data_IF_783629793097
#
_entry.id   IF_783629793097
#
_cell.length_a   1.000
_cell.length_b   1.000
_cell.length_c   1.000
_cell.angle_alpha   90.00
_cell.angle_beta   90.00
_cell.angle_gamma   90.00
#
_symmetry.space_group_name_H-M   'P 1'
#
loop_
_entity.id
_entity.type
_entity.pdbx_description
1 polymer ?
#
# COMPACT_ATOMS: atom_id res chain seq x y z
N UNK A 1 37.95 10.26 -0.64
CA UNK A 1 37.25 8.69 -0.76
C UNK A 1 36.26 8.91 -0.88
N UNK A 2 35.33 8.64 -1.79
CA UNK A 2 33.99 8.82 -2.89
C UNK A 2 33.82 6.58 -2.93
N UNK A 3 32.79 6.24 -1.90
CA UNK A 3 32.70 4.99 -1.87
C UNK A 3 31.81 4.61 -3.40
N UNK A 4 31.98 3.61 -3.66
CA UNK A 4 32.17 2.36 -4.48
C UNK A 4 30.29 2.93 -4.78
N UNK A 5 30.11 3.96 -6.01
CA UNK A 5 28.75 4.05 -6.60
C UNK A 5 28.19 2.45 -7.39
N UNK A 6 27.11 1.92 -6.85
CA UNK A 6 27.22 0.68 -7.50
C UNK A 6 26.81 1.24 -8.55
N UNK A 7 26.76 0.84 -9.88
CA UNK A 7 26.37 1.39 -11.31
C UNK A 7 24.83 1.46 -11.43
N UNK A 8 24.47 2.37 -11.44
CA UNK A 8 22.49 3.54 -12.01
C UNK A 8 22.71 2.23 -12.72
N UNK A 9 21.59 1.55 -13.20
CA UNK A 9 20.98 1.20 -14.17
C UNK A 9 20.63 1.42 -15.31
N UNK A 10 20.67 2.91 -15.36
CA UNK A 10 20.83 4.01 -16.32
C UNK A 10 22.18 4.71 -16.41
N UNK A 11 23.47 4.42 -15.59
CA UNK A 11 24.61 5.07 -15.83
C UNK A 11 25.05 5.68 -17.27
N UNK A 12 24.50 4.84 -18.37
CA UNK A 12 24.71 4.48 -19.65
C UNK A 12 23.90 6.02 -20.26
N UNK A 13 22.56 6.54 -20.01
CA UNK A 13 22.27 7.78 -20.16
C UNK A 13 22.20 8.90 -19.47
N UNK A 14 22.48 8.76 -18.09
CA UNK A 14 22.75 9.65 -17.02
C UNK A 14 24.48 10.35 -17.53
N UNK A 15 25.33 9.59 -17.52
CA UNK A 15 26.99 9.63 -17.38
C UNK A 15 26.88 9.85 -18.76
N UNK A 16 26.70 9.55 -20.10
CA UNK A 16 26.85 10.13 -21.42
C UNK A 16 27.48 11.56 -21.80
N UNK A 17 28.28 11.58 -22.90
CA UNK A 17 28.10 13.23 -23.19
C UNK A 17 27.59 13.11 -23.69
N UNK A 18 27.32 14.88 -23.61
CA UNK A 18 26.06 15.31 -24.51
C UNK A 18 26.67 15.01 -25.91
N UNK A 19 25.09 14.45 -26.77
CA UNK A 19 25.80 14.67 -28.32
C UNK A 19 25.73 16.43 -29.15
N UNK A 20 26.86 16.41 -29.61
CA UNK A 20 26.72 17.74 -30.63
C UNK A 20 25.74 17.54 -31.69
N UNK A 21 25.47 16.64 -32.77
CA UNK A 21 24.74 16.79 -33.31
C UNK A 21 22.92 15.95 -32.88
N UNK A 22 22.80 18.10 -33.33
CA UNK A 22 20.82 17.45 -32.77
C UNK A 22 20.22 16.36 -32.81
N UNK A 23 20.24 15.53 -34.02
CA UNK A 23 19.83 14.44 -33.92
C UNK A 23 19.77 13.38 -32.60
N UNK A 24 20.86 12.96 -32.61
CA UNK A 24 21.49 12.13 -31.68
C UNK A 24 20.90 12.95 -30.16
N UNK A 25 21.02 14.15 -29.73
CA UNK A 25 20.49 14.36 -28.48
C UNK A 25 18.98 14.15 -28.44
N UNK A 26 17.77 14.80 -29.42
CA UNK A 26 16.80 14.10 -29.30
C UNK A 26 16.53 12.69 -29.55
N UNK A 27 17.12 11.74 -29.65
CA UNK A 27 17.16 10.73 -28.86
C UNK A 27 17.44 9.95 -28.20
N UNK A 28 18.54 11.04 -27.76
CA UNK A 28 19.21 10.35 -25.89
C UNK A 28 18.06 11.34 -25.42
N UNK A 29 17.28 12.80 -25.30
CA UNK A 29 16.33 13.17 -24.63
C UNK A 29 15.30 12.17 -24.69
N UNK A 30 14.68 11.84 -25.83
CA UNK A 30 13.53 11.10 -25.77
C UNK A 30 13.98 9.47 -25.24
N UNK A 31 15.28 9.11 -25.16
CA UNK A 31 15.44 7.65 -24.78
C UNK A 31 15.12 7.74 -22.85
N UNK A 32 15.84 9.15 -22.23
CA UNK A 32 16.12 9.91 -20.84
C UNK A 32 14.40 9.66 -20.64
N UNK A 33 13.47 10.60 -21.17
CA UNK A 33 12.50 10.43 -21.18
C UNK A 33 11.16 9.24 -21.22
N UNK A 34 11.62 8.16 -22.10
CA UNK A 34 11.46 6.77 -22.35
C UNK A 34 11.60 6.47 -20.67
N UNK A 35 13.25 5.94 -20.06
CA UNK A 35 12.86 5.29 -19.16
C UNK A 35 12.61 6.22 -17.79
N UNK A 36 12.53 7.36 -17.93
CA UNK A 36 11.72 8.66 -16.42
C UNK A 36 10.47 7.62 -16.83
N UNK A 37 9.78 8.00 -17.77
CA UNK A 37 8.31 7.03 -17.54
C UNK A 37 8.52 6.02 -16.91
N UNK A 38 9.00 5.03 -17.86
CA UNK A 38 9.31 3.65 -17.10
C UNK A 38 9.06 3.35 -15.54
N UNK A 39 10.09 4.37 -14.86
CA UNK A 39 10.79 3.97 -13.26
C UNK A 39 9.12 5.00 -12.52
N UNK A 40 9.02 6.20 -13.43
CA UNK A 40 7.50 6.79 -13.02
C UNK A 40 6.44 5.65 -12.71
N UNK A 41 6.29 4.86 -13.77
CA UNK A 41 5.07 3.65 -13.62
C UNK A 41 5.52 2.71 -12.88
N UNK A 42 6.87 2.11 -12.60
CA UNK A 42 7.06 1.34 -11.60
C UNK A 42 7.06 1.80 -10.26
N UNK A 43 6.51 2.85 -9.93
CA UNK A 43 6.59 3.62 -8.99
C UNK A 43 8.20 4.03 -7.96
N UNK A 44 9.06 4.07 -8.91
CA UNK A 44 10.40 4.61 -7.97
C UNK A 44 10.32 5.52 -8.81
N UNK A 45 10.06 6.43 -7.74
CA UNK A 45 9.91 8.18 -8.05
C UNK A 45 11.70 8.68 -8.37
N UNK A 46 12.30 8.54 -6.71
CA UNK A 46 13.85 8.60 -7.13
C UNK A 46 14.29 8.55 -8.64
N UNK A 47 14.48 7.59 -8.88
CA UNK A 47 15.23 6.96 -10.24
C UNK A 47 14.39 8.25 -11.31
N UNK A 48 13.23 8.40 -11.50
CA UNK A 48 12.70 9.47 -12.46
C UNK A 48 12.94 10.45 -12.32
N UNK A 49 13.01 10.82 -11.20
CA UNK A 49 13.22 12.23 -10.92
C UNK A 49 14.94 12.78 -11.33
N UNK A 50 15.87 11.92 -11.13
CA UNK A 50 16.80 11.97 -11.53
C UNK A 50 17.00 11.86 -13.49
N UNK A 51 16.32 10.67 -13.83
CA UNK A 51 16.51 10.51 -15.26
C UNK A 51 15.73 11.94 -16.15
N UNK A 52 14.49 12.48 -15.35
CA UNK A 52 13.97 13.75 -15.86
C UNK A 52 14.65 15.15 -15.59
N UNK A 53 15.25 15.23 -14.35
CA UNK A 53 16.33 16.06 -14.39
C UNK A 53 17.48 16.26 -15.56
N UNK A 54 18.01 15.21 -15.66
CA UNK A 54 19.31 15.52 -16.65
C UNK A 54 18.14 15.52 -18.55
N UNK A 55 17.10 15.05 -18.76
CA UNK A 55 16.58 15.57 -20.05
C UNK A 55 16.22 16.89 -19.90
N UNK A 56 16.13 17.69 -18.48
CA UNK A 56 15.61 19.13 -18.26
C UNK A 56 17.05 19.64 -19.10
N UNK A 57 18.26 19.56 -18.71
CA UNK A 57 19.63 19.97 -18.99
C UNK A 57 20.00 19.52 -20.01
N UNK A 58 19.47 18.53 -21.24
CA UNK A 58 19.95 18.31 -22.32
C UNK A 58 19.11 18.86 -23.17
N UNK A 59 17.81 19.11 -22.75
CA UNK A 59 16.79 19.39 -23.90
C UNK A 59 16.46 20.79 -24.74
N UNK A 60 17.17 20.62 -26.07
CA UNK A 60 16.44 21.68 -26.65
C UNK A 60 15.38 22.32 -26.85
N UNK A 61 14.11 21.19 -27.29
CA UNK A 61 13.11 21.26 -27.73
C UNK A 61 12.61 20.46 -26.95
N UNK A 62 10.54 21.08 -26.73
CA UNK A 62 9.78 20.00 -25.82
C UNK A 62 10.24 20.18 -24.49
N UNK A 63 10.99 20.71 -23.42
CA UNK A 63 11.25 20.71 -21.91
C UNK A 63 10.23 21.03 -21.36
N UNK A 64 9.37 21.45 -21.74
CA UNK A 64 7.98 21.77 -21.16
C UNK A 64 7.04 20.51 -20.81
N UNK A 65 7.64 19.23 -21.31
CA UNK A 65 6.76 18.30 -21.12
C UNK A 65 7.53 17.32 -19.85
N UNK A 66 9.36 17.66 -19.84
CA UNK A 66 9.89 16.65 -18.93
C UNK A 66 9.85 17.63 -18.00
N UNK A 67 9.87 18.90 -17.57
CA UNK A 67 8.99 19.49 -16.51
C UNK A 67 7.84 19.40 -16.07
N UNK A 68 6.55 18.97 -16.77
CA UNK A 68 5.79 18.88 -16.19
C UNK A 68 5.72 17.22 -15.68
N UNK A 69 6.55 16.20 -16.61
CA UNK A 69 6.52 14.76 -16.00
C UNK A 69 7.16 14.80 -14.34
N UNK A 70 8.11 15.69 -14.45
CA UNK A 70 9.36 16.22 -12.80
C UNK A 70 8.33 16.18 -12.04
N UNK A 71 7.94 17.32 -12.51
CA UNK A 71 6.56 18.20 -11.06
C UNK A 71 5.52 16.84 -10.50
N UNK A 72 5.33 16.22 -11.79
CA UNK A 72 4.53 15.06 -11.00
C UNK A 72 5.21 13.68 -10.31
N UNK A 73 6.42 13.40 -10.66
CA UNK A 73 7.04 12.81 -9.74
C UNK A 73 7.04 13.64 -8.58
N UNK A 74 7.54 14.79 -8.17
CA UNK A 74 7.73 15.43 -6.89
C UNK A 74 6.68 15.26 -6.04
N UNK A 75 5.83 15.89 -6.50
CA UNK A 75 4.28 15.83 -6.30
C UNK A 75 3.82 14.56 -5.51
N UNK A 76 4.14 13.48 -6.37
CA UNK A 76 4.33 12.41 -5.55
C UNK A 76 5.26 11.54 -4.48
N UNK A 77 6.52 12.21 -4.68
CA UNK A 77 7.37 12.12 -3.26
C UNK A 77 6.95 13.50 -2.30
N UNK A 78 6.09 14.30 -2.49
CA UNK A 78 5.93 14.98 -1.38
C UNK A 78 6.63 16.11 -1.17
N UNK A 79 7.26 16.46 -2.81
CA UNK A 79 8.13 17.58 -2.86
C UNK A 79 7.17 19.04 -3.15
N UNK A 80 6.37 19.62 -2.63
CA UNK A 80 5.28 20.09 -3.32
C UNK A 80 5.73 21.58 -3.86
N UNK A 81 6.89 22.26 -3.10
CA UNK A 81 7.39 23.30 -3.44
C UNK A 81 8.32 23.68 -4.70
N UNK A 82 9.11 22.16 -4.92
CA UNK A 82 10.02 22.23 -6.24
C UNK A 82 9.15 21.30 -7.34
N UNK A 83 7.83 21.04 -6.99
CA UNK A 83 6.63 20.26 -7.88
C UNK A 83 5.87 21.91 -8.88
N UNK A 84 5.68 22.51 -7.58
CA UNK A 84 5.38 24.15 -8.10
C UNK A 84 6.33 24.61 -9.68
N UNK A 85 7.47 24.54 -8.91
CA UNK A 85 8.58 25.39 -9.46
C UNK A 85 8.42 24.78 -11.02
N UNK A 86 8.78 23.17 -11.12
CA UNK A 86 8.53 22.44 -12.13
C UNK A 86 7.18 22.71 -13.28
N UNK A 87 6.56 23.03 -12.39
CA UNK A 87 4.99 23.44 -12.94
C UNK A 87 4.95 24.58 -13.83
N UNK A 88 5.76 25.59 -13.02
CA UNK A 88 5.90 27.33 -13.43
C UNK A 88 6.99 27.42 -14.63
N UNK A 89 7.84 26.77 -14.64
CA UNK A 89 8.53 26.32 -15.65
C UNK A 89 7.76 25.80 -16.83
N UNK A 90 7.07 24.49 -16.72
CA UNK A 90 6.59 24.08 -18.07
C UNK A 90 5.76 24.75 -18.56
N UNK A 91 4.97 26.12 -17.61
CA UNK A 91 4.27 26.84 -18.59
C UNK A 91 4.53 27.72 -18.95
N UNK A 92 6.19 28.42 -18.24
CA UNK A 92 6.60 29.22 -18.76
C UNK A 92 7.17 29.02 -20.14
N UNK A 93 7.95 28.21 -20.72
CA UNK A 93 8.12 26.65 -21.16
C UNK A 93 7.22 26.88 -22.78
N UNK A 94 6.15 26.57 -22.29
CA UNK A 94 5.02 26.40 -23.28
C UNK A 94 3.53 27.04 -22.84
N UNK A 95 3.16 28.23 -22.93
CA UNK A 95 1.98 28.72 -22.74
C UNK A 95 0.79 28.47 -23.12
N UNK A 96 0.50 27.80 -23.94
CA UNK A 96 -0.18 26.85 -24.72
C UNK A 96 -0.80 25.07 -24.10
N UNK A 97 0.37 24.80 -23.11
CA UNK A 97 0.11 23.56 -22.81
C UNK A 97 -0.61 23.08 -21.40
N UNK A 98 -1.89 23.00 -22.01
CA UNK A 98 -2.76 22.88 -20.78
C UNK A 98 -2.30 21.63 -19.53
N UNK A 99 -1.71 20.58 -20.01
CA UNK A 99 -1.04 19.85 -19.37
C UNK A 99 -0.13 20.44 -17.92
N UNK A 100 0.69 21.83 -18.55
CA UNK A 100 1.15 22.29 -17.80
C UNK A 100 0.56 23.24 -16.70
N UNK A 101 -0.53 23.66 -16.61
CA UNK A 101 -1.47 24.57 -16.12
C UNK A 101 -2.31 23.35 -14.64
N UNK A 102 -2.36 21.99 -15.43
CA UNK A 102 -2.85 21.46 -14.81
C UNK A 102 -1.89 20.52 -13.86
N UNK A 103 -0.53 20.63 -13.94
CA UNK A 103 0.13 20.09 -13.00
C UNK A 103 0.57 21.19 -11.78
N UNK A 104 0.30 22.59 -12.51
CA UNK A 104 0.07 23.86 -11.33
C UNK A 104 -1.14 24.16 -10.67
N UNK A 105 -1.92 23.62 -11.10
CA UNK A 105 -3.60 23.72 -10.33
C UNK A 105 -2.95 22.54 -9.08
N UNK A 106 -2.48 21.23 -9.45
CA UNK A 106 -2.39 20.10 -8.80
C UNK A 106 -1.37 20.24 -7.69
N UNK A 107 -0.19 20.97 -7.93
CA UNK A 107 1.06 21.60 -7.04
C UNK A 107 0.47 22.30 -5.73
N UNK A 108 -0.99 23.61 -6.53
CA UNK A 108 -0.83 24.54 -5.81
C UNK A 108 -1.88 23.85 -4.46
N UNK A 109 -2.87 22.94 -4.60
CA UNK A 109 -4.22 22.57 -4.19
C UNK A 109 -2.99 21.57 -3.02
N UNK A 110 -2.02 20.65 -3.87
CA UNK A 110 -1.35 20.45 -2.38
C UNK A 110 -0.28 21.19 -1.50
N UNK A 111 -0.40 22.01 -2.10
CA UNK A 111 0.50 23.57 -1.72
C UNK A 111 -0.76 24.61 -0.47
N UNK A 112 -2.22 24.59 -0.59
CA UNK A 112 -3.31 24.65 -0.26
C UNK A 112 -3.45 26.12 -0.61
N UNK A 113 -2.72 26.56 -1.67
CA UNK A 113 -3.07 28.17 -2.10
C UNK A 113 -4.39 27.91 -3.44
N UNK A 114 -5.38 27.91 -2.68
CA UNK A 114 -6.23 27.21 -3.51
C UNK A 114 -7.24 28.05 -4.85
N UNK A 115 -7.04 29.46 -4.14
CA UNK A 115 -7.38 30.77 -5.60
C UNK A 115 -6.52 30.51 -6.48
N UNK A 116 -5.27 30.72 -6.25
CA UNK A 116 -3.88 30.52 -7.60
C UNK A 116 -4.70 28.82 -8.33
N UNK A 117 -5.03 27.86 -7.54
CA UNK A 117 -4.96 26.77 -7.99
C UNK A 117 -5.71 26.59 -8.87
N UNK A 118 -7.36 27.52 -8.87
CA UNK A 118 -8.45 27.45 -9.51
C UNK A 118 -8.45 28.33 -10.84
N UNK A 119 -7.56 29.48 -10.72
CA UNK A 119 -7.02 30.29 -11.35
C UNK A 119 -6.25 29.81 -13.03
N UNK A 120 -4.94 28.72 -12.42
CA UNK A 120 -4.53 27.62 -13.22
C UNK A 120 -5.19 26.69 -14.20
N UNK A 121 -6.24 25.75 -13.04
CA UNK A 121 -7.13 25.10 -13.57
C UNK A 121 -7.68 25.76 -14.74
N UNK A 122 -8.63 26.65 -14.42
CA UNK A 122 -9.43 27.45 -15.53
C UNK A 122 -8.53 27.84 -16.61
N UNK A 123 -7.46 28.34 -16.49
CA UNK A 123 -6.69 28.36 -17.97
C UNK A 123 -6.53 26.72 -18.69
N UNK A 124 -5.98 25.99 -17.97
CA UNK A 124 -6.24 24.44 -18.47
C UNK A 124 -7.11 23.68 -18.90
N UNK A 125 -8.28 24.22 -18.42
CA UNK A 125 -9.78 23.93 -19.19
C UNK A 125 -9.98 24.57 -20.28
N UNK A 126 -9.69 26.64 -20.51
CA UNK A 126 -9.65 27.12 -21.58
C UNK A 126 -8.76 26.49 -22.73
N UNK A 127 -8.02 25.74 -22.49
CA UNK A 127 -6.84 25.69 -23.65
C UNK A 127 -7.62 24.23 -24.45
N UNK A 128 -7.82 23.43 -22.98
CA UNK A 128 -8.03 21.79 -23.64
C UNK A 128 -9.84 22.02 -22.72
N UNK A 129 -10.92 21.89 -23.66
CA UNK A 129 -12.04 22.01 -22.65
C UNK A 129 -12.39 20.67 -22.86
N UNK A 130 -13.74 20.12 -21.65
CA UNK A 130 -13.36 18.95 -21.61
C UNK A 130 -12.84 17.70 -21.30
N UNK A 131 -11.57 17.73 -21.01
CA UNK A 131 -11.17 17.08 -19.82
C UNK A 131 -11.27 17.27 -18.49
N UNK A 132 -11.93 15.88 -18.27
CA UNK A 132 -12.15 15.16 -16.90
C UNK A 132 -11.68 15.73 -15.84
N UNK A 133 -10.26 15.09 -16.10
CA UNK A 133 -9.33 15.10 -14.94
C UNK A 133 -9.19 16.68 -14.41
N UNK A 134 -9.34 17.70 -15.26
CA UNK A 134 -8.94 19.02 -15.22
C UNK A 134 -10.32 19.70 -14.47
N UNK A 135 -11.56 18.96 -14.47
CA UNK A 135 -12.88 19.75 -14.14
C UNK A 135 -12.87 19.11 -12.82
N UNK A 136 -12.22 17.80 -12.43
CA UNK A 136 -12.06 17.53 -10.95
C UNK A 136 -11.42 17.91 -10.43
N UNK A 137 -10.68 18.36 -10.60
CA UNK A 137 -8.92 19.01 -9.82
C UNK A 137 -9.49 20.80 -9.60
N UNK A 138 -10.79 20.83 -10.51
CA UNK A 138 -10.85 22.70 -10.43
C UNK A 138 -12.42 22.25 -9.40
N UNK A 139 -12.92 20.87 -9.54
CA UNK A 139 -14.31 20.56 -8.29
C UNK A 139 -13.48 21.07 -6.76
N UNK A 140 -12.67 20.29 -6.64
CA UNK A 140 -11.82 20.05 -5.49
C UNK A 140 -10.86 20.96 -5.11
N UNK A 141 -10.09 21.94 -6.16
CA UNK A 141 -9.98 22.87 -5.70
C UNK A 141 -10.81 24.08 -5.19
N UNK A 142 -12.45 24.18 -5.83
CA UNK A 142 -12.93 25.17 -5.06
C UNK A 142 -13.69 24.78 -3.90
N UNK A 143 -13.89 23.41 -3.59
CA UNK A 143 -14.60 22.69 -2.49
C UNK A 143 -13.30 22.88 -1.45
N UNK A 144 -12.25 22.16 -1.49
CA UNK A 144 -10.97 22.82 -0.59
C UNK A 144 -11.04 24.62 -0.09
N UNK A 145 -11.40 25.52 -1.03
CA UNK A 145 -11.72 26.77 -1.02
C UNK A 145 -12.88 27.14 0.21
N UNK A 146 -13.96 26.69 -0.71
CA UNK A 146 -15.30 26.94 0.41
C UNK A 146 -14.56 26.63 2.08
N UNK A 147 -14.01 25.09 1.95
CA UNK A 147 -13.76 24.40 3.42
C UNK A 147 -13.20 25.31 4.69
N UNK A 148 -11.89 25.71 3.54
CA UNK A 148 -11.03 26.85 4.00
C UNK A 148 -11.45 28.39 4.65
N UNK A 149 -12.53 28.57 3.81
CA UNK A 149 -13.28 30.05 4.46
C UNK A 149 -13.69 29.82 5.72
N UNK A 150 -14.83 28.83 6.18
CA UNK A 150 -15.54 28.11 6.82
C UNK A 150 -14.71 27.85 8.29
N UNK A 151 -13.60 27.53 8.07
CA UNK A 151 -12.77 27.04 9.08
C UNK A 151 -12.10 28.57 10.00
N UNK A 152 -11.81 29.29 9.23
CA UNK A 152 -11.60 30.70 9.58
C UNK A 152 -12.37 31.30 10.21
N UNK A 153 -13.96 31.11 9.93
CA UNK A 153 -14.84 32.14 10.46
C UNK A 153 -15.66 31.54 11.72
N UNK A 154 -15.02 30.46 12.63
CA UNK A 154 -15.34 29.77 13.51
C UNK A 154 -14.58 30.60 14.93
N UNK A 155 -15.18 31.29 15.32
CA UNK A 155 -14.86 32.28 16.49
C UNK A 155 -14.41 30.99 17.74
N UNK A 156 -12.92 31.27 17.93
CA UNK A 156 -12.24 30.52 18.98
C UNK A 156 -12.67 31.04 20.24
N UNK A 157 -13.89 29.66 20.77
CA UNK A 157 -14.27 29.74 21.78
C UNK A 157 -13.16 29.22 23.15
N UNK A 158 -13.11 30.15 24.00
CA UNK A 158 -11.93 30.17 24.95
C UNK A 158 -12.32 28.41 25.84
N UNK A 159 -11.48 27.41 25.80
CA UNK A 159 -11.04 26.47 26.37
C UNK A 159 -11.45 26.52 27.65
N UNK A 160 -12.82 25.88 28.20
CA UNK A 160 -13.42 25.56 29.46
C UNK A 160 -11.97 24.08 30.22
N UNK A 161 -11.49 24.94 31.13
CA UNK A 161 -10.93 23.74 32.13
C UNK A 161 -11.77 22.64 32.47
N UNK A 162 -11.65 21.69 31.97
CA UNK A 162 -12.59 20.21 33.09
C UNK A 162 -11.47 20.09 34.11
N UNK A 163 -11.76 20.25 35.77
CA UNK A 163 -11.41 19.57 36.83
C UNK A 163 -12.07 18.17 36.29
N UNK A 164 -10.66 17.67 36.23
CA UNK A 164 -10.56 16.33 36.78
C UNK A 164 -10.55 15.84 38.27
N UNK A 165 -12.00 14.75 38.25
CA UNK A 165 -12.05 14.21 39.49
C UNK A 165 -12.36 12.75 39.46
N UNK A 166 -11.05 11.73 39.98
CA UNK A 166 -10.78 10.62 40.26
C UNK A 166 -11.86 9.94 40.41
N UNK A 167 -12.71 8.47 40.83
CA UNK A 167 -12.12 7.98 41.56
C UNK A 167 -11.47 6.57 40.76
N UNK A 168 -10.94 5.34 41.84
CA UNK A 168 -10.08 4.67 41.84
C UNK A 168 -11.47 3.10 41.85
N UNK A 169 -10.49 2.32 41.18
CA UNK A 169 -10.92 0.79 41.44
C UNK A 169 -12.04 0.46 42.26
N UNK A 170 -12.83 -0.88 41.36
CA UNK A 170 -12.78 -2.27 41.83
C UNK A 170 -13.05 -3.47 40.94
N UNK A 171 -12.05 -4.52 40.89
CA UNK A 171 -12.43 -5.55 40.29
C UNK A 171 -13.37 -6.89 40.53
N UNK A 172 -13.88 -7.21 39.51
CA UNK A 172 -13.84 -8.42 39.54
C UNK A 172 -15.41 -9.87 38.76
N UNK A 173 -15.02 -10.81 38.11
CA UNK A 173 -15.51 -12.18 37.97
C UNK A 173 -17.03 -12.36 37.13
N UNK A 174 -16.93 -13.42 36.52
CA UNK A 174 -17.62 -14.45 36.00
C UNK A 174 -18.60 -14.42 34.71
N UNK A 175 -18.06 -15.18 33.89
CA UNK A 175 -18.66 -15.89 33.07
C UNK A 175 -19.72 -16.62 32.92
N UNK A 176 -20.42 -16.86 31.45
CA UNK A 176 -21.45 -18.22 31.05
C UNK A 176 -22.46 -17.83 30.22
N UNK A 177 -23.63 -18.67 29.36
CA UNK A 177 -22.83 -19.06 28.31
C UNK A 177 -23.78 -19.05 27.12
N UNK A 178 -23.63 -19.70 25.78
CA UNK A 178 -24.33 -19.72 24.51
C UNK A 178 -26.24 -20.13 24.44
N UNK A 179 -26.51 -19.96 23.90
CA UNK A 179 -27.70 -21.03 23.26
C UNK A 179 -28.06 -21.03 22.27
N UNK A 180 -28.10 -21.84 21.74
CA UNK A 180 -28.51 -22.67 20.37
C UNK A 180 -30.32 -22.52 19.99
N UNK A 181 -30.07 -22.09 18.32
CA UNK A 181 -31.24 -22.30 18.16
C UNK A 181 -31.55 -23.99 17.57
N UNK A 182 -33.05 -24.17 17.80
CA UNK A 182 -33.87 -25.14 17.33
C UNK A 182 -35.49 -24.89 17.36
N UNK A 183 -35.78 -25.50 15.88
CA UNK A 183 -37.01 -25.92 15.82
C UNK A 183 -38.63 -25.37 16.18
N UNK A 184 -39.20 -25.21 14.51
CA UNK A 184 -40.47 -25.34 14.12
C UNK A 184 -41.68 -25.11 15.07
N UNK A 185 -42.39 -24.02 14.55
CA UNK A 185 -44.26 -25.00 14.15
C UNK A 185 -44.86 -24.02 13.04
N UNK A 186 -45.49 -25.18 12.41
CA UNK A 186 -46.32 -24.84 11.50
C UNK A 186 -47.62 -24.38 11.88
N UNK A 187 -47.98 -23.17 11.25
CA UNK A 187 -49.43 -22.79 11.29
C UNK A 187 -50.03 -22.86 10.52
N UNK A 188 -51.21 -23.78 10.25
CA UNK A 188 -52.31 -24.10 9.53
C UNK A 188 -53.27 -22.81 9.38
N UNK A 189 -53.40 -22.51 8.64
CA UNK A 189 -54.86 -21.40 8.92
C UNK A 189 -55.60 -21.64 8.13
N UNK A 190 -56.80 -22.13 8.52
CA UNK A 190 -58.08 -22.44 7.73
C UNK A 190 -58.86 -20.94 8.17
N UNK A 191 -58.69 -20.54 7.00
CA UNK A 191 -59.73 -18.66 6.71
C UNK A 191 -60.74 -19.49 5.71
N UNK A 192 -62.23 -19.13 6.75
CA UNK A 192 -63.51 -19.76 5.87
C UNK A 192 -64.08 -18.38 4.61
N UNK A 193 -64.37 -18.78 3.40
CA UNK A 193 -64.88 -18.28 2.92
C UNK A 193 -65.64 -16.96 2.97
N UNK A 194 -65.52 -16.04 4.01
CA UNK A 194 -66.60 -15.28 3.99
C UNK A 194 -66.17 -13.92 3.53
N UNK A 195 -66.82 -13.05 2.44
CA UNK A 195 -67.11 -11.98 2.16
C UNK A 195 -65.77 -10.94 1.90
N UNK A 196 -64.64 -11.02 1.44
CA UNK A 196 -63.87 -10.19 1.24
C UNK A 196 -64.05 -9.07 0.09
N UNK A 197 -65.76 -9.18 0.20
CA UNK A 197 -65.35 -7.64 -1.28
C UNK A 197 -65.67 -6.49 -0.66
N UNK A 198 -64.38 -5.55 -0.63
CA UNK A 198 -64.22 -4.26 -0.45
C UNK A 198 -62.58 -3.84 -0.07
N UNK A 199 -61.68 -5.02 0.27
CA UNK A 199 -60.78 -4.10 0.94
C UNK A 199 -59.85 -3.80 -0.69
N UNK A 200 -59.59 -2.85 -0.40
CA UNK A 200 -58.64 -1.92 -1.53
C UNK A 200 -56.69 -2.49 -1.44
N UNK A 201 -56.61 -3.23 -2.61
CA UNK A 201 -55.44 -3.72 -2.88
C UNK A 201 -55.38 -5.21 -3.13
N UNK A 202 -56.11 -5.80 -3.72
CA UNK A 202 -56.23 -7.53 -4.15
C UNK A 202 -56.79 -7.27 -5.63
N UNK A 203 -56.65 -7.83 -6.10
CA UNK A 203 -57.33 -8.37 -7.68
C UNK A 203 -57.48 -9.85 -7.80
N UNK A 204 -58.63 -10.29 -8.45
CA UNK A 204 -58.80 -11.49 -8.81
C UNK A 204 -58.51 -11.71 -9.89
N UNK A 205 -57.92 -12.81 -10.42
CA UNK A 205 -57.28 -13.32 -11.49
C UNK A 205 -58.19 -14.00 -12.29
N UNK A 206 -57.73 -14.30 -14.05
CA UNK A 206 -58.65 -14.99 -14.55
C UNK A 206 -58.99 -16.42 -14.17
N UNK A 207 -58.11 -16.92 -13.69
CA UNK A 207 -58.08 -18.49 -12.79
C UNK A 207 -58.45 -18.45 -11.38
N UNK A 208 -59.51 -17.50 -11.06
CA UNK A 208 -59.99 -17.23 -9.49
C UNK A 208 -59.92 -16.99 -8.48
N UNK A 209 -58.22 -16.91 -8.74
CA UNK A 209 -57.62 -16.84 -7.64
C UNK A 209 -57.05 -15.42 -7.22
N UNK A 210 -57.12 -15.17 -5.91
CA UNK A 210 -56.77 -13.67 -5.31
C UNK A 210 -55.40 -13.19 -4.79
N UNK A 211 -55.36 -12.53 -5.43
CA UNK A 211 -53.29 -11.74 -5.58
C UNK A 211 -53.26 -10.31 -5.38
N UNK A 212 -52.19 -9.87 -4.12
CA UNK A 212 -51.92 -8.35 -4.31
C UNK A 212 -52.01 -7.50 -5.95
N UNK A 213 -52.40 -6.59 -6.04
CA UNK A 213 -52.25 -5.75 -6.65
C UNK A 213 -50.93 -5.21 -7.64
N UNK A 214 -49.58 -5.71 -6.55
CA UNK A 214 -48.50 -5.75 -7.06
C UNK A 214 -47.72 -7.02 -7.90
N UNK A 215 -48.52 -7.80 -7.91
CA UNK A 215 -48.31 -9.02 -8.98
C UNK A 215 -48.93 -8.71 -10.40
N UNK A 216 -47.58 -8.73 -11.34
CA UNK A 216 -47.93 -8.86 -12.63
C UNK A 216 -47.97 -9.88 -13.61
N UNK A 217 -48.82 -10.43 -14.13
CA UNK A 217 -48.99 -11.88 -15.26
C UNK A 217 -48.10 -11.70 -15.71
N UNK A 218 -47.29 -12.29 -15.96
CA UNK A 218 -46.42 -12.68 -17.13
C UNK A 218 -47.52 -13.37 -18.37
N UNK A 219 -46.63 -12.29 -19.29
CA UNK A 219 -47.80 -12.51 -20.61
C UNK A 219 -46.93 -13.77 -21.22
N UNK A 220 -47.86 -14.77 -22.11
CA UNK A 220 -47.62 -15.91 -22.48
C UNK A 220 -46.14 -15.84 -23.37
N UNK A 221 -45.98 -14.91 -23.69
CA UNK A 221 -44.51 -14.79 -24.92
C UNK A 221 -43.58 -14.47 -23.37
N UNK A 222 -43.73 -13.93 -22.48
CA UNK A 222 -43.33 -13.81 -21.48
C UNK A 222 -42.48 -15.07 -20.95
N UNK A 223 -43.91 -15.72 -20.33
CA UNK A 223 -43.76 -17.45 -20.07
C UNK A 223 -42.80 -18.25 -21.12
N UNK A 224 -43.16 -18.11 -22.52
CA UNK A 224 -42.42 -18.36 -23.83
C UNK A 224 -40.30 -18.54 -23.34
N UNK A 225 -40.28 -16.66 -23.47
CA UNK A 225 -39.24 -16.68 -22.94
C UNK A 225 -38.20 -17.17 -22.22
N UNK A 226 -38.69 -17.12 -20.51
CA UNK A 226 -38.21 -17.79 -19.54
C UNK A 226 -37.85 -19.23 -19.92
N UNK A 227 -38.47 -19.96 -20.72
CA UNK A 227 -38.69 -21.58 -21.20
C UNK A 227 -39.13 -22.41 -19.21
N UNK A 228 -37.93 -23.23 -19.35
CA UNK A 228 -38.08 -24.01 -17.90
C UNK A 228 -37.27 -23.83 -17.36
N UNK A 229 -38.42 -22.47 -16.07
CA UNK A 229 -37.22 -22.82 -14.68
C UNK A 229 -36.69 -23.91 -14.16
N UNK A 230 -37.12 -24.90 -14.23
CA UNK A 230 -36.66 -26.04 -13.63
C UNK A 230 -35.40 -26.38 -13.64
N UNK A 231 -34.29 -26.71 -12.80
CA UNK A 231 -33.49 -26.86 -13.02
C UNK A 231 -32.82 -28.28 -14.20
N UNK A 232 -32.26 -27.94 -15.01
CA UNK A 232 -31.93 -28.56 -16.05
C UNK A 232 -30.88 -29.52 -15.78
N UNK A 233 -30.27 -31.00 -15.98
CA UNK A 233 -29.70 -31.46 -16.02
C UNK A 233 -28.41 -31.52 -16.55
N UNK A 234 -26.77 -31.33 -16.40
CA UNK A 234 -26.25 -30.51 -17.35
C UNK A 234 -25.35 -32.16 -17.06
N UNK A 235 -25.26 -32.68 -19.32
CA UNK A 235 -24.72 -33.84 -19.71
C UNK A 235 -23.37 -34.37 -19.48
N UNK A 236 -22.45 -33.30 -19.55
CA UNK A 236 -21.26 -33.49 -19.13
C UNK A 236 -20.96 -32.30 -18.63
N UNK A 237 -20.26 -32.56 -17.16
CA UNK A 237 -19.51 -32.17 -15.84
C UNK A 237 -18.41 -31.32 -15.95
N UNK A 238 -18.00 -31.94 -17.12
CA UNK A 238 -16.48 -31.57 -17.98
C UNK A 238 -16.45 -30.52 -19.02
N UNK A 239 -17.35 -30.31 -19.52
CA UNK A 239 -17.44 -29.47 -21.25
C UNK A 239 -16.68 -27.89 -20.57
N UNK A 240 -17.17 -27.44 -19.10
CA UNK A 240 -16.48 -25.74 -18.79
C UNK A 240 -15.58 -26.44 -17.59
N UNK A 241 -14.41 -26.94 -18.61
CA UNK A 241 -12.97 -26.89 -18.10
C UNK A 241 -12.33 -25.16 -18.53
N UNK A 242 -12.48 -24.52 -18.03
CA UNK A 242 -11.61 -22.84 -18.09
C UNK A 242 -10.70 -23.09 -17.37
N UNK A 243 -9.47 -22.52 -18.23
CA UNK A 243 -8.06 -23.33 -17.60
C UNK A 243 -7.73 -22.19 -16.37
N UNK A 244 -7.53 -23.00 -15.28
CA UNK A 244 -6.91 -22.43 -14.38
C UNK A 244 -5.89 -21.05 -14.89
N UNK A 245 -6.08 -19.99 -13.39
CA UNK A 245 -5.08 -18.81 -13.80
C UNK A 245 -4.15 -20.08 -12.83
N UNK A 246 -2.95 -19.47 -12.97
CA UNK A 246 -1.67 -19.98 -12.26
C UNK A 246 -1.49 -19.32 -10.80
N UNK A 247 -1.88 -20.24 -9.90
CA UNK A 247 -1.50 -19.69 -8.23
C UNK A 247 -3.46 -18.96 -7.57
N UNK A 248 -4.28 -19.33 -8.32
CA UNK A 248 -5.62 -19.68 -7.88
C UNK A 248 -6.23 -20.60 -7.68
N UNK A 249 -7.53 -20.59 -6.69
CA UNK A 249 -8.03 -21.63 -6.40
C UNK A 249 -8.70 -21.88 -7.47
N UNK A 250 -8.81 -23.59 -8.07
CA UNK A 250 -9.31 -24.50 -9.00
C UNK A 250 -11.00 -24.08 -9.00
N UNK A 251 -11.62 -23.09 -7.94
CA UNK A 251 -12.71 -22.64 -8.04
C UNK A 251 -12.98 -21.31 -8.51
N UNK A 252 -11.83 -20.34 -8.37
CA UNK A 252 -11.92 -19.24 -8.96
C UNK A 252 -11.85 -19.09 -9.89
N UNK A 253 -12.64 -19.42 -11.12
CA UNK A 253 -13.41 -19.41 -12.58
C UNK A 253 -13.42 -18.01 -12.72
N UNK A 254 -13.89 -17.04 -11.71
CA UNK A 254 -14.62 -15.95 -12.50
C UNK A 254 -13.46 -14.94 -11.94
N UNK A 255 -12.46 -14.73 -12.01
CA UNK A 255 -11.03 -14.14 -11.30
C UNK A 255 -11.50 -13.36 -10.26
N UNK A 256 -12.16 -13.41 -9.35
CA UNK A 256 -12.97 -13.20 -7.92
C UNK A 256 -11.38 -12.70 -7.58
N UNK A 257 -11.68 -11.49 -6.32
CA UNK A 257 -10.84 -11.78 -5.02
C UNK A 257 -10.40 -13.22 -4.24
N UNK A 258 -9.39 -13.18 -4.00
CA UNK A 258 -9.02 -14.54 -2.98
C UNK A 258 -7.62 -14.17 -2.59
N UNK A 259 -7.81 -14.84 -1.38
CA UNK A 259 -7.11 -14.15 -0.10
C UNK A 259 -6.51 -15.68 0.77
N UNK A 260 -5.11 -15.97 0.57
CA UNK A 260 -4.66 -17.17 1.48
C UNK A 260 -3.71 -17.03 2.75
N UNK A 261 -4.63 -16.93 3.71
CA UNK A 261 -3.05 -16.53 4.93
C UNK A 261 -2.36 -17.52 4.75
N UNK A 262 -1.03 -17.09 5.12
CA UNK A 262 0.40 -17.58 5.17
C UNK A 262 0.93 -16.91 6.45
N UNK A 263 0.59 -16.41 7.31
CA UNK A 263 0.80 -15.73 8.72
C UNK A 263 1.68 -17.14 9.44
N UNK A 264 1.06 -18.13 9.33
CA UNK A 264 1.52 -19.29 10.69
C UNK A 264 3.23 -19.56 9.73
N UNK A 265 2.76 -20.06 8.78
CA UNK A 265 3.75 -20.10 7.51
C UNK A 265 5.40 -19.20 7.79
N UNK A 266 4.71 -17.92 7.55
CA UNK A 266 5.61 -16.64 7.28
C UNK A 266 6.83 -16.87 8.98
N UNK A 267 5.54 -16.55 10.03
CA UNK A 267 6.24 -16.78 11.43
C UNK A 267 7.06 -17.78 11.83
N UNK A 268 6.85 -18.94 11.36
CA UNK A 268 7.74 -19.94 11.28
C UNK A 268 8.94 -20.06 10.56
N UNK A 269 8.70 -19.58 9.62
CA UNK A 269 9.89 -19.38 8.38
C UNK A 269 11.19 -18.70 8.74
N UNK A 270 10.49 -17.52 9.24
CA UNK A 270 11.51 -16.03 9.85
C UNK A 270 12.37 -16.72 11.14
N UNK A 271 11.20 -17.57 11.54
CA UNK A 271 11.97 -17.82 12.94
C UNK A 271 13.32 -19.18 12.83
N UNK A 272 12.89 -20.00 11.91
CA UNK A 272 14.08 -20.89 11.56
C UNK A 272 14.88 -20.40 11.30
N UNK A 273 15.06 -19.34 10.08
CA UNK A 273 16.02 -18.72 9.45
C UNK A 273 17.00 -17.80 9.54
N UNK A 274 15.75 -17.07 11.38
CA UNK A 274 17.17 -16.24 11.83
C UNK A 274 17.97 -16.84 13.15
N UNK A 275 16.84 -18.28 13.56
CA UNK A 275 17.87 -19.36 14.34
C UNK A 275 19.05 -19.99 13.45
N UNK A 276 19.15 -20.50 12.18
CA UNK A 276 20.03 -21.05 11.76
C UNK A 276 21.34 -20.02 11.73
N UNK A 277 21.49 -18.89 11.78
CA UNK A 277 23.01 -17.98 11.70
C UNK A 277 23.40 -18.48 13.04
N UNK A 278 24.60 -18.82 12.43
CA UNK A 278 25.78 -19.51 13.43
C UNK A 278 25.81 -18.64 14.31
N UNK A 279 26.79 -18.95 15.15
CA UNK A 279 27.61 -17.91 16.50
C UNK A 279 28.59 -16.75 15.45
N UNK A 280 28.91 -15.15 15.56
CA UNK A 280 29.72 -14.71 14.66
C UNK A 280 30.97 -14.06 15.75
N UNK A 281 31.77 -14.33 15.30
CA UNK A 281 33.09 -13.46 16.13
C UNK A 281 32.75 -12.19 16.03
N UNK A 282 32.99 -11.93 17.13
CA UNK A 282 32.60 -10.04 17.33
C UNK A 282 33.96 -9.54 18.27
N UNK A 283 34.50 -8.83 18.20
CA UNK A 283 36.11 -8.26 18.94
C UNK A 283 35.43 -6.79 19.29
N UNK A 284 35.16 -6.99 20.63
CA UNK A 284 34.95 -5.52 21.53
C UNK A 284 35.98 -5.09 22.11
N UNK A 285 36.89 -3.88 21.66
CA UNK A 285 37.74 -3.31 22.53
C UNK A 285 38.82 -4.04 22.55
N UNK A 286 39.09 -4.76 21.70
CA UNK A 286 40.20 -4.88 21.49
C UNK A 286 39.84 -6.99 22.11
N UNK A 287 38.74 -7.53 22.83
CA UNK A 287 38.78 -8.65 23.24
C UNK A 287 37.50 -9.30 22.22
N UNK A 288 38.37 -10.32 21.81
CA UNK A 288 37.37 -11.94 20.91
C UNK A 288 36.79 -12.25 21.88
N UNK A 289 35.13 -12.44 21.10
CA UNK A 289 34.24 -12.72 21.81
C UNK A 289 33.41 -13.37 20.66
N UNK A 290 31.80 -13.95 21.18
CA UNK A 290 31.00 -14.56 19.91
C UNK A 290 29.41 -14.19 20.44
N UNK A 291 29.03 -13.75 19.55
CA UNK A 291 27.64 -12.77 19.47
C UNK A 291 26.77 -14.31 18.89
N UNK A 292 26.14 -14.86 19.34
CA UNK A 292 25.45 -15.61 19.41
C UNK A 292 23.29 -15.29 19.47
N UNK A 293 22.73 -15.58 18.85
CA UNK A 293 21.45 -15.42 19.09
C UNK A 293 20.74 -16.16 19.99
N UNK A 294 20.27 -15.91 21.22
CA UNK A 294 19.56 -16.77 22.34
C UNK A 294 18.41 -17.32 21.68
N UNK A 295 17.48 -16.03 21.28
CA UNK A 295 15.83 -16.38 21.20
C UNK A 295 15.27 -15.59 20.31
N UNK A 296 13.57 -15.70 19.78
CA UNK A 296 13.40 -14.71 19.01
C UNK A 296 11.55 -14.60 20.26
N UNK A 297 10.99 -13.47 20.41
CA UNK A 297 10.24 -12.97 20.90
C UNK A 297 9.39 -11.91 20.83
N UNK A 298 8.33 -12.03 20.73
CA UNK A 298 7.13 -10.88 20.41
C UNK A 298 6.65 -11.24 18.65
N UNK A 299 7.08 -12.12 18.45
CA UNK A 299 6.70 -12.74 16.44
C UNK A 299 4.78 -12.25 16.70
N UNK A 300 4.72 -11.01 16.18
CA UNK A 300 3.38 -10.72 15.60
C UNK A 300 3.37 -10.16 14.13
N UNK A 301 1.68 -10.05 14.31
CA UNK A 301 1.78 -9.17 12.61
C UNK A 301 1.03 -10.85 12.08
N UNK A 302 0.80 -10.05 10.27
CA UNK A 302 -0.30 -10.95 9.20
C UNK A 302 0.59 -11.26 8.40
N UNK A 303 0.62 -12.12 7.72
CA UNK A 303 0.79 -12.40 6.25
C UNK A 303 -0.13 -13.03 5.16
N UNK A 304 -0.50 -12.71 3.97
CA UNK A 304 -1.45 -12.84 2.84
C UNK A 304 -0.78 -12.96 2.15
N UNK A 305 -1.30 -13.77 0.84
CA UNK A 305 -1.24 -14.11 -0.75
C UNK A 305 -2.40 -13.77 -1.52
N UNK A 306 -2.82 -12.48 -1.76
CA UNK A 306 -4.19 -12.05 -2.78
C UNK A 306 -3.87 -11.91 -4.34
N UNK A 307 -4.85 -12.36 -4.99
CA UNK A 307 -5.01 -12.92 -6.30
C UNK A 307 -6.22 -11.93 -6.25
N UNK A 308 -5.82 -10.72 -7.08
CA UNK A 308 -6.92 -9.91 -8.18
C UNK A 308 -6.88 -9.91 -9.10
N UNK A 309 -7.56 -10.46 -9.87
CA UNK A 309 -8.04 -10.15 -11.19
C UNK A 309 -6.51 -11.05 -11.76
N UNK A 310 -6.15 -12.48 -11.33
CA UNK A 310 -5.03 -12.95 -12.21
C UNK A 310 -3.88 -12.26 -11.32
N UNK A 311 -3.35 -11.58 -11.18
CA UNK A 311 -2.45 -10.64 -10.65
C UNK A 311 -2.13 -11.06 -9.10
N UNK A 312 -1.02 -11.99 -8.46
CA UNK A 312 -0.50 -12.49 -7.29
C UNK A 312 -0.18 -10.79 -6.68
N UNK A 313 -0.32 -10.74 -5.23
CA UNK A 313 0.23 -9.69 -4.38
C UNK A 313 0.34 -10.35 -3.05
N UNK A 314 1.64 -10.42 -2.68
CA UNK A 314 2.33 -10.70 -1.53
C UNK A 314 2.42 -9.90 -0.69
N UNK A 315 1.30 -9.83 0.40
CA UNK A 315 1.26 -9.31 1.22
C UNK A 315 2.29 -9.41 2.86
N UNK A 316 2.99 -8.64 3.94
CA UNK A 316 2.73 -9.36 4.75
C UNK A 316 3.77 -8.32 5.98
N UNK A 317 3.48 -7.91 7.31
CA UNK A 317 3.60 -6.99 7.98
C UNK A 317 3.95 -7.86 9.06
N UNK A 318 5.55 -8.05 9.37
CA UNK A 318 5.95 -8.78 10.71
C UNK A 318 6.87 -7.93 11.79
N UNK A 319 6.54 -8.29 12.79
CA UNK A 319 7.21 -7.45 14.05
C UNK A 319 7.70 -8.58 15.13
N UNK A 320 8.70 -8.37 15.08
CA UNK A 320 9.62 -9.47 16.30
C UNK A 320 10.84 -8.82 16.74
N UNK A 321 11.57 -9.74 18.11
CA UNK A 321 12.26 -9.04 18.74
C UNK A 321 13.46 -10.19 18.75
N UNK A 322 14.80 -10.04 18.40
CA UNK A 322 15.63 -10.83 18.59
C UNK A 322 16.48 -10.66 19.27
N UNK A 323 16.89 -11.84 20.32
CA UNK A 323 17.23 -11.64 21.81
C UNK A 323 19.12 -12.22 21.17
N UNK A 324 20.00 -11.23 21.97
CA UNK A 324 21.55 -11.56 21.26
C UNK A 324 22.09 -11.61 22.74
N UNK A 325 23.21 -12.93 22.65
CA UNK A 325 24.16 -12.84 24.10
C UNK A 325 25.63 -12.65 23.37
N UNK A 326 26.20 -11.67 23.34
CA UNK A 326 27.65 -11.45 23.44
C UNK A 326 28.67 -12.49 24.62
N UNK A 327 29.50 -13.40 24.45
CA UNK A 327 30.15 -14.21 25.32
C UNK A 327 31.59 -14.01 25.12
N UNK A 328 32.51 -13.47 25.78
CA UNK A 328 34.47 -13.28 25.72
C UNK A 328 35.11 -14.42 25.45
N UNK A 329 35.75 -14.45 24.74
CA UNK A 329 36.73 -15.91 24.53
C UNK A 329 38.07 -16.33 25.05
N UNK A 330 38.49 -15.28 26.07
CA UNK A 330 39.20 -15.01 26.66
C UNK A 330 39.71 -13.98 27.78
N UNK A 331 38.50 -13.91 28.48
CA UNK A 331 38.37 -12.73 29.59
C UNK A 331 37.68 -13.28 30.88
N UNK A 332 37.48 -12.72 31.76
CA UNK A 332 36.13 -13.08 33.14
C UNK A 332 35.55 -11.79 32.85
N UNK A 333 35.04 -11.87 31.69
CA UNK A 333 33.79 -10.75 31.46
C UNK A 333 32.69 -11.27 31.68
N UNK A 334 31.40 -10.57 32.33
CA UNK A 334 30.30 -10.87 32.20
C UNK A 334 29.54 -11.06 30.80
N UNK A 335 28.82 -11.91 30.25
CA UNK A 335 27.82 -11.82 29.21
C UNK A 335 27.43 -11.19 28.86
N UNK A 336 27.57 -10.38 27.98
CA UNK A 336 26.58 -9.12 27.39
C UNK A 336 25.10 -9.30 26.58
N UNK A 337 23.91 -8.89 26.66
CA UNK A 337 23.18 -9.32 26.39
C UNK A 337 22.17 -7.60 25.37
N UNK A 338 21.92 -8.33 24.55
CA UNK A 338 21.33 -7.19 23.57
C UNK A 338 19.84 -7.63 22.71
N UNK A 339 19.32 -6.48 22.64
CA UNK A 339 17.76 -7.35 21.99
C UNK A 339 17.50 -6.33 20.64
N UNK A 340 17.34 -6.94 19.17
CA UNK A 340 17.40 -6.08 17.85
C UNK A 340 15.48 -6.18 17.79
N UNK A 341 14.97 -4.93 18.03
CA UNK A 341 13.41 -5.25 17.20
C UNK A 341 13.41 -4.67 15.99
N UNK A 342 12.73 -5.64 15.35
CA UNK A 342 12.25 -5.20 13.80
C UNK A 342 10.82 -4.85 14.16
N UNK A 343 10.52 -3.75 14.10
CA UNK A 343 9.11 -2.74 14.17
C UNK A 343 8.33 -2.86 13.09
N UNK A 344 8.91 -2.86 11.42
CA UNK A 344 8.50 -3.00 10.52
C UNK A 344 9.13 -3.77 9.56
N UNK A 345 8.63 -5.54 9.42
CA UNK A 345 9.29 -6.37 8.53
C UNK A 345 7.88 -6.58 7.28
N UNK A 346 7.95 -5.62 6.40
CA UNK A 346 7.06 -5.50 5.47
C UNK A 346 7.05 -6.29 4.17
N UNK A 347 6.27 -6.38 3.43
CA UNK A 347 6.41 -6.36 1.68
C UNK A 347 7.12 -5.02 1.02
N UNK A 348 7.03 -3.93 1.76
CA UNK A 348 7.00 -2.56 0.88
C UNK A 348 8.07 -2.18 1.19
N UNK A 349 8.74 -2.71 2.07
CA UNK A 349 10.27 -1.82 2.68
C UNK A 349 11.70 -2.19 1.81
N UNK A 350 10.90 -2.74 0.72
CA UNK A 350 12.45 -3.33 -0.22
C UNK A 350 13.50 -3.76 0.43
N UNK A 351 13.81 -4.53 1.43
CA UNK A 351 14.55 -5.25 2.58
C UNK A 351 15.71 -3.98 3.31
N UNK A 352 15.20 -3.04 3.33
CA UNK A 352 15.30 -1.58 4.65
C UNK A 352 14.83 -1.89 5.47
N UNK A 353 14.83 -2.76 6.68
CA UNK A 353 14.02 -2.91 7.55
C UNK A 353 14.56 -2.08 8.65
N UNK A 354 13.30 -1.52 9.63
CA UNK A 354 13.89 -0.73 10.39
C UNK A 354 14.39 -1.80 12.13
N UNK A 355 15.50 -1.64 12.34
CA UNK A 355 15.60 -1.96 13.92
C UNK A 355 16.45 -1.59 14.65
N UNK A 356 15.76 -1.54 15.79
CA UNK A 356 15.74 -0.79 17.14
C UNK A 356 16.92 -1.72 17.80
N UNK A 357 18.08 -1.62 18.20
CA UNK A 357 18.96 -2.20 18.79
C UNK A 357 18.96 -1.50 19.96
N UNK A 358 18.23 -2.53 21.63
CA UNK A 358 18.27 -2.51 22.91
C UNK A 358 18.94 -2.54 23.46
N UNK A 359 20.14 -2.17 24.17
CA UNK A 359 21.33 -2.89 24.87
C UNK A 359 21.18 -2.54 26.43
N UNK A 360 20.57 -2.93 27.65
CA UNK A 360 20.30 -3.09 28.46
C UNK A 360 21.67 -2.19 29.70
N UNK A 361 22.63 -3.18 29.34
CA UNK A 361 23.83 -2.41 29.89
C UNK A 361 25.04 -1.29 29.09
N UNK A 362 24.15 -0.71 28.56
CA UNK A 362 24.88 0.23 27.45
C UNK A 362 25.45 1.04 28.24
N UNK A 363 25.22 1.85 29.20
CA UNK A 363 26.16 2.49 30.23
C UNK A 363 26.85 2.25 31.48
N UNK A 364 26.11 0.86 32.10
CA UNK A 364 26.51 0.19 32.72
C UNK A 364 28.09 -0.83 32.88
N UNK A 365 27.84 -1.30 31.59
CA UNK A 365 29.15 -2.19 31.10
C UNK A 365 30.10 -1.61 30.50
N UNK A 366 31.38 -1.43 30.98
CA UNK A 366 32.16 -0.95 30.15
C UNK A 366 32.74 -0.69 28.59
N UNK A 367 32.14 -2.04 28.17
CA UNK A 367 31.86 -2.46 26.76
C UNK A 367 30.49 -2.12 25.69
N UNK A 368 29.60 -1.73 26.52
CA UNK A 368 28.10 -1.37 26.67
C UNK A 368 28.07 -0.57 25.34
N UNK A 369 28.76 0.39 25.18
CA UNK A 369 28.72 1.13 23.88
C UNK A 369 28.90 0.37 22.86
N UNK A 370 30.70 0.34 22.62
CA UNK A 370 31.05 -0.87 21.78
C UNK A 370 30.05 -1.61 21.28
N UNK A 371 29.47 -2.58 22.28
CA UNK A 371 28.24 -3.93 21.67
C UNK A 371 27.25 -2.95 21.34
N UNK A 372 26.48 -1.95 21.32
CA UNK A 372 25.73 -1.55 21.18
C UNK A 372 25.98 -1.12 19.24
N UNK A 373 27.08 -0.62 19.39
CA UNK A 373 27.77 -0.02 18.03
C UNK A 373 27.75 -1.10 16.98
N UNK A 374 28.20 -2.36 17.72
CA UNK A 374 28.28 -3.29 16.81
C UNK A 374 27.13 -3.57 15.67
N UNK A 375 26.19 -3.84 17.25
CA UNK A 375 24.63 -4.05 16.87
C UNK A 375 24.40 -3.25 16.18
N UNK A 376 24.27 -2.28 15.85
CA UNK A 376 23.76 -0.70 15.08
C UNK A 376 24.17 -0.56 13.84
N UNK A 377 25.13 -1.65 13.57
CA UNK A 377 26.06 -1.88 12.05
C UNK A 377 25.25 -2.63 11.22
N UNK A 378 25.00 -1.78 10.03
CA UNK A 378 23.92 -2.70 8.80
C UNK A 378 25.08 -3.17 7.66
N UNK A 379 26.48 -3.35 7.70
CA UNK A 379 27.36 -3.95 7.38
C UNK A 379 26.74 -5.42 6.41
N UNK A 380 27.39 -5.75 5.60
CA UNK A 380 27.36 -7.08 5.25
C UNK A 380 27.60 -8.43 5.82
N UNK A 381 28.71 -7.73 6.77
CA UNK A 381 29.63 -8.90 7.71
C UNK A 381 28.92 -8.56 8.84
N UNK A 382 28.24 -7.53 9.41
CA UNK A 382 27.45 -7.86 10.70
C UNK A 382 26.12 -8.52 10.81
N UNK A 383 25.94 -8.88 12.18
CA UNK A 383 25.07 -9.57 12.34
C UNK A 383 23.37 -9.41 11.84
N UNK A 384 23.29 -7.60 11.91
CA UNK A 384 22.08 -7.28 10.78
C UNK A 384 22.33 -7.58 9.48
N UNK A 385 23.33 -7.49 8.53
CA UNK A 385 23.47 -7.73 7.63
C UNK A 385 23.53 -8.97 7.02
N UNK A 386 23.59 -9.93 7.73
CA UNK A 386 23.62 -11.52 7.96
C UNK A 386 21.55 -11.86 8.16
N UNK A 387 21.38 -11.20 9.28
CA UNK A 387 19.75 -11.57 9.04
C UNK A 387 19.10 -10.97 7.71
N UNK A 388 19.08 -9.76 7.63
CA UNK A 388 18.47 -9.01 6.38
C UNK A 388 19.20 -10.43 4.94
N UNK A 389 20.05 -10.47 5.13
CA UNK A 389 20.65 -11.67 4.11
C UNK A 389 19.47 -12.75 4.06
N UNK A 390 18.85 -13.85 5.03
CA UNK A 390 18.32 -14.35 5.87
C UNK A 390 16.74 -13.83 5.32
N UNK A 391 16.52 -12.87 5.67
CA UNK A 391 14.65 -12.22 5.56
C UNK A 391 15.06 -12.06 3.45
N UNK A 392 15.92 -11.76 3.12
CA UNK A 392 15.87 -11.88 1.62
C UNK A 392 15.95 -13.29 0.88
N UNK A 393 16.05 -14.39 1.41
CA UNK A 393 15.76 -15.62 1.16
C UNK A 393 14.05 -16.07 1.41
N UNK A 394 13.81 -15.53 2.66
CA UNK A 394 12.35 -15.59 3.31
C UNK A 394 11.48 -15.16 2.06
N UNK A 395 12.06 -13.80 2.16
CA UNK A 395 10.67 -13.25 0.40
C UNK A 395 10.94 -14.20 -0.70
N UNK A 396 12.21 -14.38 -1.32
CA UNK A 396 12.13 -15.04 -2.13
C UNK A 396 11.25 -16.27 -2.38
N UNK A 397 11.38 -17.18 -1.03
CA UNK A 397 10.31 -18.09 -1.19
C UNK A 397 8.90 -18.23 -0.46
N UNK A 398 8.43 -16.76 -0.08
CA UNK A 398 7.48 -16.29 -0.02
C UNK A 398 6.80 -16.30 -1.60
N UNK A 399 7.67 -15.21 -2.13
CA UNK A 399 6.95 -15.23 -3.68
C UNK A 399 6.78 -16.36 -4.08
N UNK A 400 7.58 -17.38 -4.13
CA UNK A 400 7.58 -18.69 -4.67
C UNK A 400 6.40 -19.94 -4.67
N UNK A 401 5.42 -19.35 -3.55
CA UNK A 401 3.90 -19.52 -2.82
C UNK A 401 2.79 -18.84 -3.98
#
# INVERSE_FOLDING_TARGET
MFGSRGVSRHSDVLDCPVPTDPKELTSLVDEVKRRGNQAFSKGIMEEAEVLYSRGVEIAQTDVHILYSNRSATRLKMGKKDLALEDAEAAVAAHPTFAKGFFRQGQALIALKHFQRAIDALAKADSLEAGNASVLKALAEAKDLKAKQGVEAERPVSPKKRTIHNTPKTTSATAAAPSATATGKSDVVVEDGEEDLKGVRGYKKLADGRVTTYFNTDLTDEAKALIGSIAPQKISDANAVQIKNVDGGSAWNQGNSFEEKDMTTFSQNRVTELIKAIPPQPLTLDGVAGLLAITDIKDMTGDASIAVVRGAKRYIFDLNFSVEVTWTSTGGDVAPLQGSLKFLDMSSDCGGDYDVEVVVADRYSHPKGKAFHQSLSSKSAASLQGLMFSQLKVFVKEYNAN
#
